data_IF_106115686770
#
_entry.id   IF_106115686770
#
_cell.length_a   1.000
_cell.length_b   1.000
_cell.length_c   1.000
_cell.angle_alpha   90.00
_cell.angle_beta   90.00
_cell.angle_gamma   90.00
#
_symmetry.space_group_name_H-M   'P 1'
#
loop_
_entity.id
_entity.type
_entity.pdbx_description
1 polymer ?
#
# COMPACT_ATOMS: atom_id res chain seq x y z
N UNK A 1 -21.08 -20.96 11.85
CA UNK A 1 -21.72 -19.47 11.63
C UNK A 1 -20.95 -19.06 10.66
N UNK A 2 -20.44 -19.22 9.26
CA UNK A 2 -19.44 -18.40 8.09
C UNK A 2 -20.08 -17.38 7.92
N UNK A 3 -19.46 -16.75 8.26
CA UNK A 3 -19.93 -14.78 7.33
C UNK A 3 -18.77 -14.94 6.86
N UNK A 4 -18.95 -15.51 5.44
CA UNK A 4 -18.40 -14.80 4.12
C UNK A 4 -18.09 -13.49 4.04
N UNK A 5 -17.33 -12.73 4.57
CA UNK A 5 -17.65 -11.19 4.40
C UNK A 5 -17.82 -10.83 2.37
N UNK A 6 -18.53 -10.68 2.26
CA UNK A 6 -19.18 -10.35 0.76
C UNK A 6 -18.03 -9.38 0.32
N UNK A 7 -17.00 -8.76 0.07
CA UNK A 7 -16.21 -7.83 -0.15
C UNK A 7 -17.43 -7.31 -1.50
N UNK A 8 -18.19 -5.94 -1.63
CA UNK A 8 -19.09 -5.39 -2.19
C UNK A 8 -18.09 -5.29 -3.53
N UNK A 9 -18.43 -4.97 -4.71
CA UNK A 9 -17.88 -4.96 -6.11
C UNK A 9 -16.92 -3.31 -5.89
N UNK A 10 -15.76 -3.28 -6.12
CA UNK A 10 -15.19 -2.18 -6.17
C UNK A 10 -15.68 -1.10 -6.85
N UNK A 11 -16.08 -0.04 -6.26
CA UNK A 11 -16.19 1.36 -6.80
C UNK A 11 -15.62 1.62 -8.06
N UNK A 12 -15.93 3.11 -8.86
CA UNK A 12 -14.84 3.51 -9.81
C UNK A 12 -13.71 3.81 -9.47
N UNK A 13 -13.46 4.44 -7.99
CA UNK A 13 -12.24 4.30 -7.69
C UNK A 13 -11.35 3.76 -7.33
N UNK A 14 -11.78 2.67 -6.46
CA UNK A 14 -11.09 0.95 -6.40
C UNK A 14 -10.83 0.47 -7.54
N UNK A 15 -11.19 0.69 -8.55
CA UNK A 15 -11.62 -0.27 -9.86
C UNK A 15 -10.01 0.27 -10.22
N UNK A 16 -9.70 1.98 -10.40
CA UNK A 16 -8.80 2.59 -10.74
C UNK A 16 -7.33 2.40 -9.50
N UNK A 17 -7.84 2.07 -8.51
CA UNK A 17 -6.30 1.96 -7.06
C UNK A 17 -6.19 0.81 -7.94
N UNK A 18 -6.69 -0.46 -8.40
CA UNK A 18 -6.41 -1.83 -8.68
C UNK A 18 -5.59 -1.96 -9.69
N UNK A 19 -6.48 -1.18 -11.03
CA UNK A 19 -5.27 -1.00 -12.22
C UNK A 19 -4.15 -0.64 -11.93
N UNK A 20 -3.78 0.46 -11.68
CA UNK A 20 -2.56 1.52 -11.40
C UNK A 20 -1.76 0.30 -10.38
N UNK A 21 -2.19 -0.47 -9.57
CA UNK A 21 -1.39 -1.04 -8.33
C UNK A 21 -0.81 -2.39 -9.75
N UNK A 22 -1.67 -3.49 -10.14
CA UNK A 22 -0.87 -4.21 -11.64
C UNK A 22 -0.74 -3.30 -11.98
N UNK A 23 -0.29 -2.06 -12.69
CA UNK A 23 1.27 -1.42 -13.66
C UNK A 23 2.08 -0.91 -12.77
N UNK A 24 2.04 -0.36 -11.64
CA UNK A 24 3.43 -0.39 -10.64
C UNK A 24 3.94 -1.85 -10.31
N UNK A 25 3.40 -3.32 -9.91
CA UNK A 25 3.49 -4.18 -9.64
C UNK A 25 4.31 -4.92 -10.89
N UNK A 26 3.95 -4.58 -12.40
CA UNK A 26 4.73 -5.04 -13.48
C UNK A 26 6.08 -3.87 -14.30
N UNK A 27 6.21 -3.03 -13.63
CA UNK A 27 7.34 -2.20 -13.58
C UNK A 27 8.07 -1.55 -12.42
N UNK A 28 8.10 -2.13 -11.33
CA UNK A 28 8.22 -1.31 -10.32
C UNK A 28 9.04 -0.49 -9.78
N UNK A 29 10.21 -0.22 -10.68
CA UNK A 29 11.06 0.53 -10.99
C UNK A 29 10.82 1.51 -12.12
N UNK A 30 9.63 1.73 -12.51
CA UNK A 30 9.52 2.81 -13.21
C UNK A 30 8.63 4.01 -12.59
N UNK A 31 8.88 5.34 -13.19
CA UNK A 31 7.57 6.26 -12.66
C UNK A 31 6.25 5.83 -13.45
N UNK A 32 5.52 6.96 -12.65
CA UNK A 32 3.95 6.84 -12.64
C UNK A 32 3.92 6.99 -14.42
N UNK A 33 4.59 7.66 -15.00
CA UNK A 33 4.08 7.67 -16.47
C UNK A 33 4.89 6.33 -17.43
N UNK A 34 5.85 6.27 -16.88
CA UNK A 34 6.61 5.13 -17.37
C UNK A 34 5.84 3.65 -16.89
N UNK A 35 5.23 3.61 -16.07
CA UNK A 35 4.33 2.31 -15.90
C UNK A 35 2.95 1.87 -16.33
N UNK A 36 2.22 3.81 -16.91
CA UNK A 36 0.99 3.51 -17.31
C UNK A 36 1.08 3.80 -19.08
N UNK A 37 -0.10 3.11 -19.50
CA UNK A 37 -0.25 2.95 -20.79
C UNK A 37 -0.72 4.17 -21.43
N UNK A 38 -0.05 5.20 -21.71
CA UNK A 38 -0.04 6.40 -22.37
C UNK A 38 -0.88 7.56 -21.65
N UNK A 39 -0.97 8.80 -22.30
CA UNK A 39 -1.53 10.03 -21.56
C UNK A 39 -2.70 10.35 -20.95
N UNK A 40 -3.51 9.19 -21.11
CA UNK A 40 -5.38 9.04 -20.66
C UNK A 40 -4.82 8.24 -19.10
N UNK A 41 -3.99 7.44 -19.29
CA UNK A 41 -3.53 6.31 -17.95
C UNK A 41 -3.06 7.29 -17.10
N UNK A 42 -1.93 7.93 -17.30
CA UNK A 42 -1.10 8.77 -16.37
C UNK A 42 -1.84 9.79 -15.86
N UNK A 43 -2.84 10.64 -16.66
CA UNK A 43 -3.74 11.16 -16.06
C UNK A 43 -4.69 10.83 -15.34
N UNK A 44 -5.44 9.51 -15.53
CA UNK A 44 -6.09 9.14 -14.43
C UNK A 44 -5.19 8.56 -13.00
N UNK A 45 -3.94 8.64 -13.15
CA UNK A 45 -3.19 7.70 -12.17
C UNK A 45 -2.57 9.00 -10.99
N UNK A 46 -2.42 10.47 -11.70
CA UNK A 46 -2.47 11.46 -10.93
C UNK A 46 -4.26 11.92 -10.10
N UNK A 47 -4.98 11.55 -11.01
CA UNK A 47 -6.51 12.73 -10.32
C UNK A 47 -6.41 11.70 -9.29
N UNK A 48 -6.36 10.13 -9.33
CA UNK A 48 -6.07 9.44 -8.35
C UNK A 48 -5.53 9.26 -7.33
N UNK A 49 -4.31 10.01 -7.01
CA UNK A 49 -3.71 10.24 -5.79
C UNK A 49 -3.75 12.16 -5.59
N UNK A 50 -4.54 12.87 -6.08
CA UNK A 50 -4.85 14.09 -6.08
C UNK A 50 -6.35 14.06 -5.26
N UNK A 51 -6.78 12.72 -5.41
CA UNK A 51 -8.10 12.24 -3.86
C UNK A 51 -6.99 12.28 -2.84
N UNK A 52 -5.81 11.97 -2.39
CA UNK A 52 -5.35 11.97 -0.68
C UNK A 52 -5.12 13.39 -0.45
N UNK A 53 -5.24 14.26 -1.27
CA UNK A 53 -4.77 15.80 -0.65
C UNK A 53 -6.22 15.78 0.69
N UNK A 54 -5.76 17.13 1.53
CA UNK A 54 -6.51 17.36 3.02
C UNK A 54 -7.81 17.70 2.34
N UNK A 55 -7.92 18.93 1.17
CA UNK A 55 -8.98 19.38 0.73
C UNK A 55 -10.04 18.53 -0.12
N UNK A 56 -9.33 17.42 -0.33
CA UNK A 56 -10.27 16.64 -1.68
C UNK A 56 -10.50 15.08 -1.09
N UNK A 57 -12.00 15.64 -0.04
CA UNK A 57 -12.10 14.03 0.51
C UNK A 57 -12.46 12.62 -0.22
N UNK A 58 -11.67 11.67 -0.31
CA UNK A 58 -11.49 10.48 -1.40
C UNK A 58 -10.77 9.43 -1.21
N UNK A 59 -9.56 9.76 -0.77
CA UNK A 59 -8.86 8.50 -0.28
C UNK A 59 -7.43 8.44 0.56
N UNK A 60 -7.95 7.88 1.46
CA UNK A 60 -6.56 8.30 2.91
C UNK A 60 -5.90 6.76 2.73
N UNK A 61 -4.79 6.75 3.33
CA UNK A 61 -3.70 5.75 3.06
C UNK A 61 -4.52 4.57 3.93
N UNK A 62 -5.18 4.53 4.95
CA UNK A 62 -6.11 3.62 5.89
C UNK A 62 -7.37 2.99 5.02
N UNK A 63 -7.75 3.69 3.95
CA UNK A 63 -8.59 3.51 2.91
C UNK A 63 -8.20 2.36 2.08
N UNK A 64 -6.96 2.77 1.72
CA UNK A 64 -5.72 1.77 0.54
C UNK A 64 -5.46 0.60 0.92
N UNK A 65 -5.39 0.22 2.70
CA UNK A 65 -4.62 -0.71 3.19
C UNK A 65 -5.45 -1.63 3.74
N UNK A 66 -6.84 -1.15 3.97
CA UNK A 66 -7.61 -1.61 5.07
C UNK A 66 -7.95 -3.29 4.13
N UNK A 67 -8.24 -3.29 2.74
CA UNK A 67 -8.82 -4.21 1.96
C UNK A 67 -7.79 -5.29 1.75
N UNK A 68 -7.04 -4.25 1.87
CA UNK A 68 -5.19 -5.29 1.81
C UNK A 68 -5.12 -6.19 3.38
N UNK A 69 -4.82 -5.20 4.18
CA UNK A 69 -5.25 -6.07 5.79
C UNK A 69 -5.94 -6.73 5.81
N UNK A 70 -7.25 -6.87 5.50
CA UNK A 70 -8.07 -8.13 5.18
C UNK A 70 -8.45 -9.01 5.03
N UNK A 71 -6.69 -8.88 3.19
CA UNK A 71 -7.05 -10.16 2.83
C UNK A 71 -5.03 -11.15 3.49
N UNK A 72 -4.73 -10.21 4.04
CA UNK A 72 -3.60 -11.09 3.95
C UNK A 72 -4.19 -11.63 5.63
N UNK A 73 -4.93 -11.09 6.33
CA UNK A 73 -5.55 -11.77 7.57
C UNK A 73 -6.50 -13.31 7.54
N UNK A 74 -6.84 -13.04 6.17
CA UNK A 74 -7.92 -14.52 6.08
C UNK A 74 -7.03 -15.77 5.70
N UNK A 75 -6.26 -15.81 5.14
CA UNK A 75 -5.65 -17.14 5.26
C UNK A 75 -4.84 -17.41 6.36
N UNK A 76 -4.65 -16.87 7.24
CA UNK A 76 -3.68 -16.88 8.53
C UNK A 76 -4.74 -17.61 9.71
N UNK A 77 -6.74 -17.79 9.04
CA UNK A 77 -7.12 -18.55 9.92
C UNK A 77 -6.58 -20.05 9.83
N UNK A 78 -5.95 -20.16 8.28
CA UNK A 78 -5.34 -21.51 8.19
C UNK A 78 -4.04 -22.44 8.65
N UNK A 79 -3.53 -21.19 9.41
CA UNK A 79 -2.22 -21.50 9.70
C UNK A 79 -2.11 -21.89 11.09
N UNK A 80 -1.93 -22.91 11.86
CA UNK A 80 -1.55 -22.69 13.37
C UNK A 80 -0.91 -21.75 14.33
N UNK A 81 -0.29 -21.38 12.91
CA UNK A 81 0.95 -20.55 13.94
C UNK A 81 1.18 -19.39 12.90
N UNK A 82 1.20 -17.93 12.63
CA UNK A 82 1.17 -16.68 12.19
C UNK A 82 2.77 -15.76 13.03
N UNK A 83 3.83 -15.76 12.79
CA UNK A 83 4.85 -14.84 13.19
C UNK A 83 4.28 -13.16 12.59
N UNK A 84 4.16 -12.55 13.45
CA UNK A 84 4.43 -10.97 13.04
C UNK A 84 5.92 -10.56 13.49
N UNK A 85 6.32 -10.27 12.05
CA UNK A 85 7.80 -9.10 12.17
C UNK A 85 7.33 -8.13 12.28
N UNK A 86 8.21 -7.22 13.43
CA UNK A 86 7.83 -5.94 13.12
C UNK A 86 9.53 -5.19 13.03
N UNK A 87 9.95 -4.07 12.47
CA UNK A 87 10.96 -3.23 12.65
C UNK A 87 10.53 -1.96 12.08
N UNK A 88 11.54 -1.19 12.10
CA UNK A 88 11.29 0.29 11.81
C UNK A 88 12.28 0.77 11.17
N UNK A 89 11.78 1.16 9.91
CA UNK A 89 12.53 1.68 8.59
C UNK A 89 12.41 3.43 8.50
N UNK A 90 13.41 3.50 8.18
CA UNK A 90 13.37 5.00 7.67
C UNK A 90 12.51 5.65 6.10
N UNK A 91 12.18 6.54 5.54
CA UNK A 91 11.70 6.74 4.21
C UNK A 91 12.47 7.98 4.37
N UNK A 92 13.39 8.12 3.76
CA UNK A 92 14.28 9.32 3.34
C UNK A 92 13.99 9.88 2.12
N UNK A 93 13.32 11.22 2.22
CA UNK A 93 13.13 12.35 1.02
C UNK A 93 13.55 13.62 0.74
N UNK A 94 15.44 13.55 1.46
CA UNK A 94 15.94 14.35 1.59
C UNK A 94 16.08 15.06 0.08
N UNK A 95 15.68 16.71 0.39
CA UNK A 95 15.61 17.06 -1.10
C UNK A 95 14.50 17.35 -1.89
N UNK A 96 13.30 16.69 -1.25
CA UNK A 96 11.96 16.89 -1.56
C UNK A 96 11.43 17.77 -0.74
N UNK A 97 10.64 18.69 -1.40
CA UNK A 97 9.68 19.81 -0.68
C UNK A 97 8.60 19.35 -0.49
N UNK A 98 8.08 18.18 0.74
CA UNK A 98 7.02 17.97 1.19
C UNK A 98 6.97 18.40 2.40
N UNK A 99 5.66 18.73 2.64
CA UNK A 99 4.68 19.33 3.69
C UNK A 99 5.17 18.36 5.08
N UNK A 100 5.37 18.35 6.39
CA UNK A 100 5.36 17.53 7.55
C UNK A 100 6.09 16.37 7.60
N UNK A 101 7.13 16.19 7.02
CA UNK A 101 8.49 15.64 7.37
C UNK A 101 9.02 15.81 8.54
N UNK A 102 10.13 14.80 9.72
CA UNK A 102 10.35 15.13 10.28
C UNK A 102 11.75 14.89 10.02
N UNK A 103 12.71 15.17 11.17
CA UNK A 103 13.80 14.78 11.23
C UNK A 103 13.69 12.87 11.21
N UNK A 104 15.35 12.10 10.81
CA UNK A 104 15.68 10.78 10.57
C UNK A 104 16.76 11.05 11.74
N UNK A 105 17.18 9.39 11.78
CA UNK A 105 18.18 9.38 12.64
C UNK A 105 19.88 10.24 12.63
N UNK A 106 19.93 11.06 11.62
CA UNK A 106 20.54 11.90 10.70
C UNK A 106 19.96 13.54 11.06
N UNK A 107 19.96 14.28 11.68
CA UNK A 107 19.01 15.19 12.36
C UNK A 107 19.39 16.42 10.85
N UNK A 108 19.99 16.17 9.91
CA UNK A 108 19.99 17.12 8.62
C UNK A 108 19.11 16.63 7.81
N UNK A 109 19.17 15.00 7.66
CA UNK A 109 17.65 14.56 6.87
C UNK A 109 16.64 14.57 7.08
N UNK A 110 15.67 14.34 6.09
CA UNK A 110 14.10 14.92 6.23
C UNK A 110 13.25 13.35 5.69
N UNK A 111 12.11 12.96 6.46
CA UNK A 111 11.64 11.69 6.49
C UNK A 111 10.82 11.60 7.01
N UNK A 112 10.26 9.91 7.17
CA UNK A 112 9.39 9.63 8.23
C UNK A 112 9.94 8.25 9.18
N UNK A 113 9.51 7.69 9.60
CA UNK A 113 9.35 6.32 9.97
C UNK A 113 8.54 5.53 9.74
N UNK A 114 8.66 4.19 9.11
CA UNK A 114 7.53 3.38 9.26
C UNK A 114 7.64 2.12 9.87
N UNK A 115 6.87 1.68 10.53
CA UNK A 115 6.71 0.56 11.19
C UNK A 115 5.69 -0.36 10.73
N UNK A 116 6.62 -1.25 9.94
CA UNK A 116 5.59 -2.46 9.14
C UNK A 116 5.46 -3.26 9.80
N UNK A 117 4.30 -4.45 9.89
CA UNK A 117 4.53 -5.50 10.65
C UNK A 117 4.05 -6.53 9.07
N UNK A 118 5.01 -7.35 9.22
CA UNK A 118 4.66 -8.44 7.95
C UNK A 118 4.03 -9.61 9.30
N UNK A 119 3.60 -10.53 8.14
CA UNK A 119 3.06 -11.72 8.82
C UNK A 119 3.60 -12.82 8.35
N UNK A 120 3.90 -13.83 8.83
CA UNK A 120 4.61 -14.84 7.86
C UNK A 120 4.10 -16.37 8.47
N UNK A 121 4.05 -17.23 7.72
CA UNK A 121 3.70 -18.64 8.65
C UNK A 121 5.08 -19.31 8.38
N UNK A 122 5.45 -20.38 9.62
CA UNK A 122 6.81 -20.96 9.53
C UNK A 122 6.76 -22.02 9.19
N UNK A 123 5.43 -22.35 9.08
CA UNK A 123 5.32 -24.05 8.26
C UNK A 123 5.26 -23.83 6.74
N UNK A 124 6.47 -24.27 6.34
CA UNK A 124 6.59 -24.95 5.04
C UNK A 124 5.19 -25.99 4.37
N UNK A 125 4.56 -25.22 3.40
CA UNK A 125 3.41 -26.60 2.37
C UNK A 125 3.60 -27.69 2.66
N UNK A 126 4.94 -28.70 3.08
CA UNK A 126 5.06 -29.93 2.94
C UNK A 126 5.69 -30.32 4.31
N UNK A 127 4.66 -30.88 4.79
CA UNK A 127 5.08 -32.10 6.55
C UNK A 127 4.41 -32.98 5.54
N UNK A 128 4.59 -34.02 4.45
CA UNK A 128 4.32 -35.09 4.36
C UNK A 128 5.72 -35.64 3.55
#
# INVERSE_FOLDING_TARGET
MERRLRVPAPGGMSRRLIKLADRLAEAPSASIPGACNGCAETQGAYRLFDQARADKRGLSWEAVLAPHMARTEAPMAEHPVVLYLQDTTELDFNGQAIEGLGPLSYEAQRGMYLHPTYAVSPLSPTGT
#
